data_IF_443890499941
#
_entry.id   IF_443890499941
#
_cell.length_a   1.000
_cell.length_b   1.000
_cell.length_c   1.000
_cell.angle_alpha   90.00
_cell.angle_beta   90.00
_cell.angle_gamma   90.00
#
_symmetry.space_group_name_H-M   'P 1'
#
loop_
_entity.id
_entity.type
_entity.pdbx_description
1 polymer ?
#
# COMPACT_ATOMS: atom_id res chain seq x y z
N UNK A 1 -37.05 -6.16 27.34
CA UNK A 1 -36.29 -7.02 27.02
C UNK A 1 -35.59 -7.57 25.57
N UNK A 2 -36.54 -6.88 24.67
CA UNK A 2 -36.27 -7.06 23.58
C UNK A 2 -35.66 -6.18 22.58
N UNK A 3 -35.31 -4.44 23.52
CA UNK A 3 -34.61 -3.38 23.74
C UNK A 3 -33.35 -3.44 24.29
N UNK A 4 -33.08 -4.60 25.13
CA UNK A 4 -31.68 -4.89 25.18
C UNK A 4 -30.94 -5.79 24.85
N UNK A 5 -31.50 -6.57 23.98
CA UNK A 5 -30.63 -7.36 22.63
C UNK A 5 -30.88 -6.83 21.92
N UNK A 6 -30.79 -5.69 21.52
CA UNK A 6 -30.35 -5.17 20.49
C UNK A 6 -29.01 -3.79 20.11
N UNK A 7 -29.24 -3.66 21.68
CA UNK A 7 -28.32 -2.36 21.95
C UNK A 7 -26.62 -3.23 22.20
N UNK A 8 -26.98 -5.05 22.85
CA UNK A 8 -25.81 -5.52 22.56
C UNK A 8 -25.11 -6.19 21.33
N UNK A 9 -26.01 -6.15 20.73
CA UNK A 9 -25.36 -6.72 19.34
C UNK A 9 -24.82 -5.28 18.02
N UNK A 10 -25.58 -4.22 18.32
CA UNK A 10 -24.97 -3.05 18.12
C UNK A 10 -23.86 -2.68 18.12
N UNK A 11 -23.49 -2.94 19.64
CA UNK A 11 -21.85 -2.60 19.89
C UNK A 11 -21.12 -4.16 19.62
N UNK A 12 -21.33 -5.06 19.36
CA UNK A 12 -20.37 -6.21 18.65
C UNK A 12 -19.80 -6.22 17.70
N UNK A 13 -21.00 -5.42 16.93
CA UNK A 13 -20.82 -5.11 15.20
C UNK A 13 -19.78 -3.95 14.81
N UNK A 14 -20.05 -3.02 15.83
CA UNK A 14 -19.27 -1.70 16.00
C UNK A 14 -17.47 -2.38 16.42
N UNK A 15 -17.17 -3.27 17.35
CA UNK A 15 -16.51 -3.99 18.19
C UNK A 15 -15.20 -4.79 17.15
N UNK A 16 -15.84 -5.53 16.24
CA UNK A 16 -15.43 -6.58 14.81
C UNK A 16 -15.43 -5.53 13.56
N UNK A 17 -15.14 -4.58 13.59
CA UNK A 17 -15.41 -3.19 12.62
C UNK A 17 -13.54 -2.99 12.51
N UNK A 18 -12.56 -3.45 13.94
CA UNK A 18 -11.38 -2.70 14.05
C UNK A 18 -10.12 -3.61 13.82
N UNK A 19 -10.53 -5.31 13.76
CA UNK A 19 -9.68 -6.04 13.54
C UNK A 19 -9.59 -6.49 12.27
N UNK A 20 -10.31 -5.33 11.32
CA UNK A 20 -10.32 -6.35 10.25
C UNK A 20 -8.71 -5.86 8.80
N UNK A 21 -8.64 -5.35 9.31
CA UNK A 21 -7.04 -4.27 8.60
C UNK A 21 -5.54 -5.56 8.78
N UNK A 22 -5.87 -7.23 8.82
CA UNK A 22 -4.41 -7.51 8.50
C UNK A 22 -3.99 -6.73 7.65
N UNK A 23 -2.47 -6.07 7.96
CA UNK A 23 -1.36 -5.45 7.37
C UNK A 23 -0.66 -6.71 6.14
N UNK A 24 -1.48 -7.04 5.64
CA UNK A 24 -0.61 -7.62 4.77
C UNK A 24 0.61 -7.54 4.30
N UNK A 25 1.90 -8.03 4.71
CA UNK A 25 3.15 -7.18 3.96
C UNK A 25 3.06 -7.53 3.06
N UNK A 26 3.66 -6.55 2.20
CA UNK A 26 3.55 -6.94 0.50
C UNK A 26 4.27 -8.25 -0.08
N UNK A 27 3.62 -9.19 -0.70
CA UNK A 27 4.10 -10.50 -0.92
C UNK A 27 5.07 -9.96 -2.28
N UNK A 28 4.99 -9.51 -3.00
CA UNK A 28 5.97 -8.71 -4.11
C UNK A 28 6.52 -7.61 -3.37
N UNK A 29 8.00 -7.33 -3.89
CA UNK A 29 8.64 -6.03 -3.64
C UNK A 29 9.51 -6.29 -4.99
N UNK A 30 9.20 -5.38 -5.88
CA UNK A 30 10.02 -4.77 -6.76
C UNK A 30 10.70 -3.45 -6.90
N UNK A 31 11.91 -3.69 -6.77
CA UNK A 31 13.33 -2.97 -6.91
C UNK A 31 12.83 -2.12 -8.37
N UNK A 32 12.70 -0.63 -8.63
CA UNK A 32 13.16 0.25 -9.73
C UNK A 32 14.13 0.85 -10.27
N UNK A 33 14.88 1.02 -10.74
CA UNK A 33 15.93 2.14 -11.00
C UNK A 33 15.68 3.05 -12.57
N UNK A 34 15.92 4.00 -12.48
CA UNK A 34 16.33 4.81 -13.89
C UNK A 34 17.00 5.63 -13.79
N UNK A 35 17.41 6.32 -15.05
CA UNK A 35 18.71 6.82 -15.04
C UNK A 35 17.83 8.68 -14.63
N UNK A 36 16.67 8.73 -14.27
CA UNK A 36 16.24 9.84 -13.92
C UNK A 36 16.45 10.02 -12.22
N UNK A 37 17.43 11.08 -11.51
CA UNK A 37 17.09 11.45 -10.36
C UNK A 37 15.83 11.35 -9.44
N UNK A 38 15.87 11.17 -8.67
CA UNK A 38 14.25 11.40 -7.39
C UNK A 38 13.71 12.46 -7.32
N UNK A 39 14.54 13.73 -7.56
CA UNK A 39 13.96 14.78 -7.81
C UNK A 39 13.25 15.34 -8.91
N UNK A 40 13.61 14.89 -10.11
CA UNK A 40 13.61 14.83 -11.62
C UNK A 40 11.93 14.81 -11.88
N UNK A 41 11.53 15.84 -12.75
CA UNK A 41 10.14 16.04 -13.34
C UNK A 41 9.36 14.55 -13.27
N UNK A 42 9.93 13.89 -14.71
CA UNK A 42 9.36 12.60 -14.39
C UNK A 42 8.91 11.04 -13.98
N UNK A 43 9.66 11.48 -12.74
CA UNK A 43 9.71 10.54 -11.58
C UNK A 43 8.16 11.08 -10.67
N UNK A 44 8.21 12.36 -10.44
CA UNK A 44 6.91 12.95 -9.94
C UNK A 44 6.15 12.85 -10.62
N UNK A 45 6.05 13.12 -11.87
CA UNK A 45 5.03 13.27 -12.94
C UNK A 45 4.79 11.96 -13.46
N UNK A 46 5.16 10.74 -13.79
CA UNK A 46 4.74 9.80 -14.47
C UNK A 46 5.48 8.58 -13.33
N UNK A 47 6.37 7.97 -12.58
CA UNK A 47 6.68 7.62 -12.37
C UNK A 47 5.78 6.92 -10.87
N UNK A 48 5.86 8.04 -9.74
CA UNK A 48 5.47 7.88 -7.98
C UNK A 48 3.56 8.00 -8.71
N UNK A 49 2.84 8.37 -9.97
CA UNK A 49 1.54 8.48 -9.96
C UNK A 49 0.98 6.69 -10.26
N UNK A 50 2.28 6.12 -11.69
CA UNK A 50 2.67 4.44 -11.89
C UNK A 50 2.34 3.86 -10.58
N UNK A 51 3.25 4.07 -10.14
CA UNK A 51 3.83 3.30 -8.92
C UNK A 51 2.68 2.96 -7.82
N UNK A 52 2.08 4.18 -7.56
CA UNK A 52 0.76 4.16 -6.50
C UNK A 52 0.25 3.50 -7.47
N UNK A 53 -0.94 3.35 -8.68
CA UNK A 53 -1.41 2.64 -9.52
C UNK A 53 -1.44 1.18 -8.94
N UNK A 54 -0.23 0.85 -9.16
CA UNK A 54 0.03 -0.71 -9.43
C UNK A 54 0.03 -1.34 -8.07
N UNK A 55 0.64 -0.41 -6.78
CA UNK A 55 0.33 -0.35 -5.75
C UNK A 55 -1.68 -1.05 -5.33
N UNK A 56 -2.10 -0.13 -5.63
CA UNK A 56 -3.34 -0.37 -5.30
C UNK A 56 -4.33 -1.18 -6.25
N UNK A 57 -3.81 -1.48 -7.37
CA UNK A 57 -4.41 -2.49 -8.47
C UNK A 57 -3.90 -4.06 -7.62
N UNK A 58 -2.55 -3.77 -7.44
CA UNK A 58 -2.02 -4.85 -6.64
C UNK A 58 -2.91 -5.83 -5.52
N UNK A 59 -3.94 -4.49 -4.95
CA UNK A 59 -4.31 -4.74 -3.41
C UNK A 59 -3.36 -5.03 -2.26
N UNK A 60 -2.53 -4.07 -2.31
CA UNK A 60 -1.04 -4.08 -1.52
C UNK A 60 -0.44 -5.07 -1.64
N UNK A 61 -0.68 -5.96 -2.50
CA UNK A 61 0.66 -7.08 -2.61
C UNK A 61 1.67 -7.02 -3.22
N UNK A 62 1.58 -5.78 -3.90
CA UNK A 62 3.10 -5.21 -4.49
C UNK A 62 3.67 -4.81 -3.66
N UNK A 63 4.58 -3.91 -3.12
CA UNK A 63 5.55 -2.51 -3.10
C UNK A 63 6.33 -2.36 -3.97
N UNK A 64 6.42 -1.16 -4.87
CA UNK A 64 7.46 -0.48 -5.66
C UNK A 64 8.71 0.33 -5.01
N UNK A 65 9.95 0.21 -4.93
CA UNK A 65 10.85 0.51 -4.00
C UNK A 65 11.55 1.51 -5.07
N UNK A 66 11.61 2.40 -5.34
CA UNK A 66 12.51 3.45 -6.21
C UNK A 66 13.53 3.66 -5.63
N UNK A 67 14.70 3.43 -6.61
CA UNK A 67 15.84 3.69 -6.43
C UNK A 67 16.74 4.58 -7.38
N UNK A 68 17.27 5.24 -6.50
CA UNK A 68 18.55 6.37 -7.27
C UNK A 68 19.14 5.71 -8.81
N UNK A 69 19.86 6.68 -10.03
CA UNK A 69 20.37 5.99 -10.33
C UNK A 69 21.68 5.49 -9.59
N UNK A 70 22.01 4.25 -10.46
CA UNK A 70 23.23 3.00 -10.08
C UNK A 70 23.19 2.80 -8.94
N UNK A 71 22.43 2.79 -7.73
CA UNK A 71 22.12 2.24 -6.67
C UNK A 71 22.01 0.51 -6.50
N UNK A 72 21.62 0.14 -7.46
CA UNK A 72 21.65 -1.71 -7.46
C UNK A 72 22.03 -1.97 -8.57
N UNK A 73 23.09 -1.68 -8.96
CA UNK A 73 23.78 -2.01 -10.04
C UNK A 73 25.07 -2.90 -9.34
N UNK A 74 25.63 -3.51 -9.09
CA UNK A 74 26.72 -3.91 -8.69
C UNK A 74 28.10 -3.82 -9.80
N UNK A 75 29.11 -3.75 -9.27
CA UNK A 75 30.39 -2.93 -10.20
C UNK A 75 30.93 -4.89 -10.61
#
# INVERSE_FOLDING_TARGET
MKKMIVGFVAVLIAGCGLFGRVAYGAEIELKFQSTYPPAHEVVKGAFEPWFKKLEEQSKGRLKVHFFAPRAIVKE
#
